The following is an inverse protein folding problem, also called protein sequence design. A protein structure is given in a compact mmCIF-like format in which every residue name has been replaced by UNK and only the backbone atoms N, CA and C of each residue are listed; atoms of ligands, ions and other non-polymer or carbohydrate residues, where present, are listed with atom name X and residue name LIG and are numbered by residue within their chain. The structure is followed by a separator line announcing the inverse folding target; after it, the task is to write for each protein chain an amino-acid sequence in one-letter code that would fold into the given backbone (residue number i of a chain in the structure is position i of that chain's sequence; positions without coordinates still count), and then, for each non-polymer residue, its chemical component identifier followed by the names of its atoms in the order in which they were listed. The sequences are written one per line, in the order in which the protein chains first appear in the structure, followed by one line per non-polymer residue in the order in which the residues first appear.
data_IF_214622945905
#
_entry.id   IF_214622945905
#
_cell.length_a   1.000
_cell.length_b   1.000
_cell.length_c   1.000
_cell.angle_alpha   90.00
_cell.angle_beta   90.00
_cell.angle_gamma   90.00
#
_symmetry.space_group_name_H-M   'P 1'
#
loop_
_entity.id
_entity.type
_entity.pdbx_description
1 polymer ?
#
# COMPACT_ATOMS: atom_id res chain seq x y z
N UNK A 1 35.07 1.39 -9.16
CA UNK A 1 33.50 0.20 -8.27
C UNK A 1 32.42 0.94 -7.94
N UNK A 2 31.76 0.65 -8.38
CA UNK A 2 29.69 1.26 -8.00
C UNK A 2 29.92 0.79 -6.59
N UNK A 3 29.12 2.24 -6.12
CA UNK A 3 28.43 2.29 -5.17
C UNK A 3 28.02 1.28 -4.75
N UNK A 4 27.85 0.24 -3.43
CA UNK A 4 27.07 -0.87 -3.20
C UNK A 4 26.03 -0.38 -2.70
N UNK A 5 25.51 1.13 -2.33
CA UNK A 5 24.38 1.51 -1.88
C UNK A 5 23.36 1.77 -3.38
N UNK A 6 24.09 2.54 -4.33
CA UNK A 6 23.68 2.20 -5.81
C UNK A 6 23.36 1.26 -6.62
N UNK A 7 24.18 0.47 -6.16
CA UNK A 7 24.00 -1.09 -6.92
C UNK A 7 22.44 -1.51 -6.60
N UNK A 8 22.12 -1.57 -5.14
CA UNK A 8 21.29 -2.21 -3.90
C UNK A 8 19.42 -1.58 -4.83
N UNK A 9 19.76 0.17 -5.03
CA UNK A 9 18.67 0.80 -5.47
C UNK A 9 18.44 0.24 -7.31
N UNK A 10 19.77 -0.01 -7.71
CA UNK A 10 19.55 -0.50 -9.27
C UNK A 10 19.00 -1.56 -9.54
N UNK A 11 19.27 -2.73 -8.45
CA UNK A 11 18.66 -4.01 -8.41
C UNK A 11 17.15 -3.95 -8.23
N UNK A 12 16.47 -2.87 -7.00
CA UNK A 12 15.25 -2.83 -6.57
C UNK A 12 14.50 -2.09 -7.93
N UNK A 13 15.02 -0.94 -8.34
CA UNK A 13 14.33 -0.49 -9.21
C UNK A 13 14.54 -1.47 -10.75
N UNK A 14 14.97 -2.60 -11.00
CA UNK A 14 14.90 -3.78 -12.14
C UNK A 14 14.16 -4.50 -11.63
N UNK A 15 13.91 -4.89 -10.70
CA UNK A 15 13.05 -5.89 -9.73
C UNK A 15 11.03 -5.18 -10.16
N UNK A 16 11.30 -3.83 -9.73
CA UNK A 16 9.72 -2.99 -9.61
C UNK A 16 9.41 -2.51 -11.09
N UNK A 17 10.68 -2.49 -12.10
CA UNK A 17 9.96 -2.21 -13.25
C UNK A 17 9.94 -3.77 -14.47
N UNK A 18 10.10 -4.81 -14.03
CA UNK A 18 9.56 -6.21 -14.07
C UNK A 18 8.34 -6.57 -13.64
N UNK A 19 8.38 -6.21 -12.53
CA UNK A 19 7.20 -6.40 -11.72
C UNK A 19 5.69 -5.49 -12.23
N UNK A 20 5.90 -4.26 -12.40
CA UNK A 20 5.17 -3.55 -13.02
C UNK A 20 5.03 -3.07 -14.95
N UNK A 21 5.46 -4.29 -15.10
CA UNK A 21 5.24 -4.94 -16.77
C UNK A 21 5.85 -3.62 -17.57
N UNK A 22 6.79 -2.87 -17.06
CA UNK A 22 7.17 -1.76 -17.66
C UNK A 22 8.83 -2.36 -18.36
N UNK A 23 9.34 -3.36 -18.00
CA UNK A 23 10.32 -3.87 -18.91
C UNK A 23 9.84 -5.41 -18.85
N UNK A 24 9.36 -6.19 -20.21
CA UNK A 24 9.31 -7.10 -20.55
C UNK A 24 10.99 -8.18 -21.06
N UNK A 25 11.67 -7.42 -21.00
CA UNK A 25 12.75 -7.85 -21.58
C UNK A 25 14.76 -7.14 -21.27
N UNK A 26 15.51 -7.92 -21.46
CA UNK A 26 16.76 -7.33 -20.86
C UNK A 26 16.69 -5.46 -21.68
N UNK A 27 16.51 -5.46 -23.00
CA UNK A 27 16.32 -4.32 -23.53
C UNK A 27 15.35 -3.11 -23.68
N UNK A 28 13.96 -3.64 -23.32
CA UNK A 28 12.95 -3.15 -22.24
C UNK A 28 13.62 -2.47 -21.09
N UNK A 29 14.29 -3.18 -19.96
CA UNK A 29 15.43 -2.91 -18.93
C UNK A 29 15.82 -1.62 -18.95
N UNK A 30 16.88 -1.90 -20.12
CA UNK A 30 18.22 -0.95 -20.01
C UNK A 30 17.17 0.59 -20.67
N UNK A 31 15.99 0.25 -21.71
CA UNK A 31 15.50 1.98 -21.79
C UNK A 31 14.86 2.38 -20.98
N UNK A 32 14.01 1.42 -20.01
CA UNK A 32 13.52 2.65 -18.73
C UNK A 32 13.93 2.73 -17.81
N UNK A 33 15.26 2.04 -17.50
CA UNK A 33 15.96 2.78 -16.36
C UNK A 33 17.26 3.49 -16.72
N UNK A 34 17.01 3.85 -17.93
CA UNK A 34 18.27 4.63 -18.65
C UNK A 34 19.69 4.23 -18.74
N UNK A 35 19.65 2.88 -18.87
CA UNK A 35 21.18 2.54 -18.70
C UNK A 35 22.21 1.83 -19.89
N UNK A 36 23.01 1.38 -20.21
CA UNK A 36 23.42 0.70 -20.94
C UNK A 36 22.88 -0.68 -21.28
N UNK A 37 22.91 -1.19 -21.87
CA UNK A 37 22.28 -2.78 -22.61
C UNK A 37 23.31 -3.47 -21.61
N UNK A 38 24.08 -3.53 -21.53
CA UNK A 38 25.63 -4.25 -20.35
C UNK A 38 25.10 -4.34 -18.90
N UNK A 39 24.87 -3.01 -18.35
CA UNK A 39 24.72 -2.80 -16.81
C UNK A 39 23.16 -3.16 -16.81
N UNK A 40 22.24 -2.81 -17.89
CA UNK A 40 20.70 -3.54 -17.58
C UNK A 40 21.22 -5.41 -17.38
N UNK A 41 22.24 -5.44 -18.35
CA UNK A 41 22.14 -7.00 -18.52
C UNK A 41 22.78 -7.97 -17.25
N UNK A 42 23.70 -7.06 -16.45
CA UNK A 42 24.39 -7.38 -15.07
C UNK A 42 23.45 -7.62 -14.51
N UNK A 43 22.28 -6.42 -13.91
CA UNK A 43 21.42 -6.52 -12.68
C UNK A 43 20.23 -7.47 -13.23
N UNK A 44 20.37 -7.79 -14.55
CA UNK A 44 19.57 -8.96 -14.94
C UNK A 44 19.99 -10.81 -14.48
N UNK A 45 21.02 -10.56 -14.71
CA UNK A 45 21.96 -11.62 -13.90
C UNK A 45 21.63 -12.09 -12.90
N UNK A 46 22.47 -11.12 -12.37
CA UNK A 46 22.52 -11.16 -10.71
C UNK A 46 20.85 -11.49 -10.24
N UNK A 47 20.17 -10.95 -10.65
CA UNK A 47 18.42 -11.22 -10.15
C UNK A 47 17.80 -12.78 -10.42
N UNK A 48 18.09 -13.24 -11.73
CA UNK A 48 18.30 -14.65 -11.94
C UNK A 48 19.02 -15.49 -11.28
N UNK A 49 20.12 -15.23 -11.44
CA UNK A 49 20.92 -16.13 -9.77
C UNK A 49 20.13 -16.13 -9.28
N UNK A 50 20.01 -15.23 -8.35
CA UNK A 50 19.18 -14.96 -7.25
C UNK A 50 18.31 -15.31 -6.96
N UNK A 51 17.73 -16.11 -8.44
CA UNK A 51 16.03 -16.75 -8.20
C UNK A 51 14.78 -15.74 -7.90
N UNK A 52 14.62 -14.45 -8.18
CA UNK A 52 14.13 -13.48 -8.62
C UNK A 52 13.30 -13.10 -10.09
N UNK A 53 14.06 -13.07 -10.64
CA UNK A 53 13.77 -12.93 -12.11
C UNK A 53 13.63 -14.83 -13.09
N UNK A 54 13.37 -14.62 -13.94
CA UNK A 54 13.52 -15.31 -15.28
C UNK A 54 13.16 -15.51 -16.12
N UNK A 55 13.89 -15.94 -17.00
CA UNK A 55 13.94 -15.54 -18.99
C UNK A 55 13.03 -16.67 -19.33
N UNK A 56 11.75 -16.46 -19.73
CA UNK A 56 11.02 -17.69 -20.97
C UNK A 56 11.02 -17.12 -21.72
N UNK A 57 10.56 -18.21 -22.96
CA UNK A 57 10.18 -18.18 -24.04
C UNK A 57 10.92 -17.19 -24.95
N UNK A 58 10.12 -17.05 -26.46
CA UNK A 58 10.81 -16.17 -27.39
C UNK A 58 9.64 -15.41 -27.71
N UNK A 59 9.51 -14.35 -27.27
CA UNK A 59 8.84 -13.04 -28.09
C UNK A 59 8.51 -12.85 -29.45
N UNK A 60 7.63 -13.30 -30.14
CA UNK A 60 7.60 -13.48 -31.68
C UNK A 60 7.63 -12.04 -31.93
N UNK A 61 8.61 -11.53 -32.21
CA UNK A 61 8.41 -10.14 -32.64
C UNK A 61 8.07 -10.55 -34.23
N UNK A 62 7.83 -9.16 -34.74
CA UNK A 62 7.31 -9.35 -36.41
C UNK A 62 8.78 -9.29 -36.84
N UNK A 63 9.85 -8.47 -37.10
CA UNK A 63 11.18 -8.75 -37.35
C UNK A 63 12.42 -8.39 -36.33
N UNK A 64 13.12 -9.42 -36.59
CA UNK A 64 14.54 -9.20 -35.67
C UNK A 64 14.53 -11.13 -34.67
N UNK A 65 15.86 -11.25 -33.76
CA UNK A 65 15.74 -11.85 -33.16
C UNK A 65 15.02 -12.32 -32.18
N UNK A 66 14.34 -13.67 -31.95
CA UNK A 66 13.74 -13.44 -31.33
C UNK A 66 14.32 -13.40 -29.35
N UNK A 67 13.49 -12.64 -28.94
CA UNK A 67 13.66 -11.90 -27.07
C UNK A 67 13.30 -12.85 -26.41
N UNK A 68 14.20 -13.02 -25.84
CA UNK A 68 13.64 -13.97 -23.93
C UNK A 68 12.75 -12.93 -23.50
N UNK A 69 11.49 -13.15 -23.03
CA UNK A 69 10.56 -12.37 -22.23
C UNK A 69 10.87 -12.43 -20.45
N UNK A 70 11.86 -11.53 -20.26
CA UNK A 70 12.28 -11.39 -18.68
C UNK A 70 10.45 -11.32 -17.73
N UNK A 71 10.19 -12.14 -16.55
CA UNK A 71 9.57 -11.97 -15.35
C UNK A 71 10.00 -12.44 -14.07
N UNK A 72 9.21 -11.93 -13.46
CA UNK A 72 9.67 -12.05 -11.59
C UNK A 72 9.47 -13.91 -11.21
N UNK A 73 9.78 -14.19 -10.85
CA UNK A 73 9.48 -15.74 -10.39
C UNK A 73 8.40 -15.16 -8.79
N UNK A 74 7.60 -16.09 -9.29
CA UNK A 74 5.83 -16.18 -8.04
C UNK A 74 6.72 -16.78 -6.79
N UNK A 75 7.01 -17.70 -6.87
CA UNK A 75 7.79 -18.87 -5.79
C UNK A 75 8.71 -17.94 -4.79
N UNK A 76 9.63 -17.36 -5.44
CA UNK A 76 10.60 -16.52 -5.04
C UNK A 76 10.36 -15.84 -3.50
N UNK A 77 9.00 -15.64 -3.22
CA UNK A 77 8.42 -15.16 -2.32
C UNK A 77 7.29 -14.16 -2.41
N UNK A 78 6.79 -14.23 -1.02
CA UNK A 78 5.45 -13.02 -1.01
C UNK A 78 5.66 -12.70 0.11
N UNK A 79 4.83 -10.79 0.02
CA UNK A 79 4.40 -9.80 0.50
C UNK A 79 3.25 -9.51 1.39
N UNK A 80 2.97 -9.39 2.56
CA UNK A 80 1.92 -8.96 3.60
C UNK A 80 1.95 -7.92 3.24
N UNK A 81 0.10 -7.06 2.58
CA UNK A 81 -0.39 -5.67 2.67
C UNK A 81 -1.06 -5.98 3.51
N UNK A 82 -1.08 -4.92 4.37
CA UNK A 82 -2.18 -5.10 5.62
C UNK A 82 -2.70 -3.35 5.75
N UNK A 83 -3.94 -3.51 5.90
CA UNK A 83 -4.66 -2.07 6.60
C UNK A 83 -5.39 -2.28 7.57
N UNK A 84 -6.05 -1.30 8.75
CA UNK A 84 -7.03 -1.67 9.59
C UNK A 84 -7.75 -0.41 9.49
N UNK A 85 -8.63 -0.27 10.29
CA UNK A 85 -9.67 1.15 10.63
C UNK A 85 -10.09 0.75 12.24
N UNK A 86 -11.00 1.10 12.89
CA UNK A 86 -11.58 1.34 13.78
C UNK A 86 -12.55 -0.26 13.91
N UNK A 87 -12.81 -0.22 12.86
CA UNK A 87 -14.12 -1.57 12.75
C UNK A 87 -13.06 -3.13 12.60
N UNK A 88 -12.10 -3.19 11.57
CA UNK A 88 -11.58 -4.51 10.94
C UNK A 88 -10.09 -4.20 11.02
N UNK A 89 -9.19 -5.23 10.53
CA UNK A 89 -7.53 -5.72 10.38
C UNK A 89 -8.29 -6.29 8.61
N UNK A 90 -7.96 -6.06 7.63
CA UNK A 90 -7.69 -6.69 6.22
C UNK A 90 -6.57 -6.49 5.52
N UNK A 91 -6.42 -7.46 5.23
CA UNK A 91 -5.02 -8.13 4.04
C UNK A 91 -4.88 -8.83 2.77
N UNK A 92 -3.62 -8.65 2.43
CA UNK A 92 -3.46 -9.80 0.88
C UNK A 92 -1.95 -10.32 1.28
N UNK A 93 -2.29 -11.10 0.74
CA UNK A 93 -0.67 -11.79 0.19
C UNK A 93 -0.76 -11.62 -1.21
N UNK A 94 0.42 -10.95 -1.41
CA UNK A 94 1.03 -10.61 -3.01
C UNK A 94 2.24 -11.45 -3.08
N UNK A 95 2.02 -12.68 -3.65
CA UNK A 95 3.26 -12.89 -4.53
C UNK A 95 4.54 -12.37 -4.82
N UNK A 96 5.52 -12.79 -5.28
CA UNK A 96 6.88 -12.03 -5.73
C UNK A 96 6.93 -11.74 -7.49
N UNK A 97 6.13 -11.83 -8.24
CA UNK A 97 5.49 -11.35 -9.41
C UNK A 97 4.71 -10.37 -9.07
N UNK A 98 3.89 -9.96 -8.50
CA UNK A 98 3.17 -9.36 -8.29
C UNK A 98 1.50 -9.15 -7.85
N UNK A 99 1.04 -10.59 -8.36
CA UNK A 99 0.14 -11.60 -8.18
C UNK A 99 -0.65 -11.99 -6.65
N UNK A 100 -1.69 -11.10 -6.50
CA UNK A 100 -2.30 -11.33 -4.89
C UNK A 100 -3.13 -13.22 -5.16
N UNK A 101 -2.44 -13.72 -4.32
CA UNK A 101 -2.35 -14.97 -4.10
C UNK A 101 -3.35 -15.53 -2.68
N UNK A 102 -4.05 -14.31 -1.87
CA UNK A 102 -4.84 -14.67 -0.82
C UNK A 102 -5.27 -13.54 -0.17
N UNK A 103 -6.33 -13.26 0.62
CA UNK A 103 -6.92 -12.51 1.28
C UNK A 103 -7.33 -12.94 2.57
N UNK A 104 -7.33 -11.83 3.68
CA UNK A 104 -8.65 -12.36 4.73
C UNK A 104 -8.68 -10.86 5.47
N UNK A 105 -9.75 -11.03 6.35
CA UNK A 105 -10.13 -9.69 7.34
C UNK A 105 -10.27 -10.50 9.06
N UNK A 106 -10.33 -9.55 9.61
CA UNK A 106 -10.69 -10.14 11.13
C UNK A 106 -11.14 -8.64 11.52
N UNK A 107 -12.66 -8.86 12.09
CA UNK A 107 -13.48 -7.77 12.78
C UNK A 107 -12.79 -7.35 13.98
N UNK A 108 -12.81 -6.36 14.43
CA UNK A 108 -12.29 -5.57 15.54
C UNK A 108 -13.69 -5.15 16.75
N UNK A 109 -13.19 -5.70 17.66
CA UNK A 109 -14.83 -5.48 18.70
C UNK A 109 -15.05 -4.12 18.63
N UNK A 110 -16.45 -3.71 19.03
CA UNK A 110 -16.93 -2.13 19.21
C UNK A 110 -15.67 -1.83 20.82
N UNK A 111 -14.94 -1.05 20.53
CA UNK A 111 -13.88 -0.45 21.88
C UNK A 111 -12.44 -1.06 21.67
N UNK A 112 -12.55 -1.62 20.54
CA UNK A 112 -10.77 -1.72 20.81
C UNK A 112 -9.48 -1.44 20.85
N UNK A 113 -9.07 -1.55 21.56
CA UNK A 113 -7.67 -1.10 21.96
C UNK A 113 -6.48 -1.23 21.46
N UNK A 114 -5.46 -0.86 21.13
CA UNK A 114 -4.15 -0.67 20.13
C UNK A 114 -3.46 -2.19 20.39
N UNK A 115 -3.78 -2.94 21.85
CA UNK A 115 -3.39 -4.40 21.95
C UNK A 115 -4.07 -5.69 20.94
N UNK A 116 -5.60 -5.44 20.90
CA UNK A 116 -6.14 -6.07 20.62
C UNK A 116 -5.98 -5.97 18.78
N UNK A 117 -5.97 -4.00 18.18
CA UNK A 117 -5.71 -4.34 16.84
C UNK A 117 -4.24 -4.88 16.51
N UNK A 118 -3.19 -4.77 17.37
CA UNK A 118 -1.66 -5.25 17.00
C UNK A 118 -2.17 -7.07 16.89
N UNK A 119 -3.02 -7.35 18.26
CA UNK A 119 -2.84 -9.05 17.72
C UNK A 119 -3.70 -9.32 16.53
N UNK A 120 -4.75 -8.64 16.21
CA UNK A 120 -5.65 -9.07 14.99
C UNK A 120 -4.26 -8.95 13.71
N UNK A 121 -3.79 -8.03 13.49
CA UNK A 121 -2.72 -7.59 12.28
C UNK A 121 -2.24 -8.87 12.20
N UNK A 122 -1.39 -9.33 13.81
CA UNK A 122 -0.42 -10.45 13.92
C UNK A 122 -0.82 -11.92 13.37
N UNK A 123 -2.28 -12.28 13.76
CA UNK A 123 -2.90 -12.93 13.56
C UNK A 123 -3.59 -13.48 11.64
N UNK A 124 -3.48 -12.03 11.50
CA UNK A 124 -4.33 -11.89 9.93
C UNK A 124 -2.77 -12.60 8.97
N UNK A 125 -1.66 -12.00 9.30
CA UNK A 125 -0.40 -12.25 8.59
C UNK A 125 0.15 -13.57 9.17
N UNK A 126 -0.41 -14.31 9.49
CA UNK A 126 -0.09 -16.05 10.01
C UNK A 126 -0.69 -16.25 9.11
N UNK A 127 -2.33 -16.13 9.44
CA UNK A 127 -3.58 -16.77 8.15
C UNK A 127 -3.09 -17.02 6.80
N UNK A 128 -2.15 -15.50 6.79
CA UNK A 128 -1.72 -15.34 5.19
C UNK A 128 -0.68 -16.25 4.62
N UNK A 129 -0.06 -16.94 5.59
CA UNK A 129 1.26 -17.78 4.95
C UNK A 129 0.31 -19.00 5.19
N UNK A 130 -0.39 -19.34 5.19
CA UNK A 130 -1.11 -20.94 4.83
C UNK A 130 -1.43 -20.89 3.09
N UNK A 131 -0.44 -21.91 2.86
CA UNK A 131 -0.30 -22.10 1.02
C UNK A 131 -0.05 -20.48 0.50
N UNK A 132 0.90 -20.39 1.01
CA UNK A 132 2.30 -19.44 0.99
C UNK A 132 2.81 -19.82 -0.43
N UNK A 133 3.41 -19.28 -1.82
CA UNK A 133 4.43 -19.63 -2.65
C UNK A 133 5.37 -19.91 -2.44
N UNK A 134 5.99 -19.02 -1.11
CA UNK A 134 7.35 -18.80 -0.56
C UNK A 134 7.52 -18.15 0.77
N UNK A 135 8.65 -18.06 1.06
CA UNK A 135 9.07 -17.09 2.53
C UNK A 135 8.63 -16.05 2.59
N UNK A 136 8.04 -15.41 3.65
CA UNK A 136 7.69 -14.03 3.63
C UNK A 136 8.91 -13.32 3.36
N UNK A 137 8.27 -12.24 2.61
CA UNK A 137 9.92 -11.25 2.69
C UNK A 137 9.54 -9.91 3.22
N UNK A 138 8.53 -9.22 3.28
CA UNK A 138 8.13 -8.30 3.50
C UNK A 138 6.37 -8.19 4.27
N UNK A 139 6.70 -7.07 4.93
CA UNK A 139 5.23 -6.51 5.59
C UNK A 139 5.10 -4.87 5.22
N UNK A 140 3.92 -4.44 4.36
CA UNK A 140 3.84 -3.59 4.12
C UNK A 140 2.28 -3.24 4.77
N UNK A 141 2.22 -2.07 5.82
CA UNK A 141 0.67 -1.55 6.59
C UNK A 141 0.64 -0.21 6.57
N UNK A 142 -0.90 -0.25 5.95
CA UNK A 142 -1.42 1.06 5.70
C UNK A 142 -2.19 1.25 7.13
N UNK A 143 -1.68 2.14 8.09
CA UNK A 143 -2.19 2.46 9.42
C UNK A 143 -3.32 3.96 8.83
N UNK A 144 -4.30 4.22 10.05
CA UNK A 144 -5.53 5.93 9.73
C UNK A 144 -4.39 6.51 10.57
N UNK A 145 -4.99 8.00 10.34
CA UNK A 145 -4.62 9.03 10.96
C UNK A 145 -3.33 9.24 10.93
N UNK A 146 -2.33 10.21 12.21
CA UNK A 146 -1.05 10.42 11.54
C UNK A 146 0.02 9.01 11.95
N UNK A 147 0.97 9.36 11.12
CA UNK A 147 1.87 8.23 10.57
C UNK A 147 3.20 8.41 10.65
N UNK A 148 4.05 8.41 11.28
CA UNK A 148 5.75 8.88 10.86
C UNK A 148 6.33 7.01 10.22
N UNK A 149 6.25 7.57 9.06
CA UNK A 149 6.98 6.34 8.52
C UNK A 149 8.36 5.83 8.61
N UNK A 150 8.88 7.24 9.18
CA UNK A 150 10.60 6.88 9.17
C UNK A 150 10.96 6.33 10.39
N UNK A 151 9.87 6.47 11.39
CA UNK A 151 10.28 5.99 12.89
C UNK A 151 9.79 4.51 13.06
N UNK A 152 8.91 4.16 11.77
CA UNK A 152 7.49 3.39 12.01
C UNK A 152 6.76 2.99 12.90
N UNK A 153 6.21 4.23 13.14
CA UNK A 153 5.37 4.72 14.67
C UNK A 153 3.95 5.19 14.26
N UNK A 154 2.74 4.32 14.54
CA UNK A 154 1.60 4.78 14.57
C UNK A 154 1.16 6.14 15.55
N UNK A 155 1.66 7.24 15.18
CA UNK A 155 1.76 8.63 16.25
C UNK A 155 0.23 8.99 16.70
N UNK A 156 -0.81 8.49 15.96
CA UNK A 156 -2.15 8.97 16.48
C UNK A 156 -3.22 8.80 15.57
N UNK A 157 -4.51 8.21 15.78
CA UNK A 157 -5.73 7.55 15.49
C UNK A 157 -7.17 8.27 16.02
N UNK A 158 -7.99 9.22 16.00
CA UNK A 158 -8.86 9.87 16.48
C UNK A 158 -9.90 8.82 16.96
N UNK A 159 -9.84 7.56 16.45
CA UNK A 159 -11.15 6.48 16.36
C UNK A 159 -10.51 5.36 17.49
N UNK A 160 -9.12 5.28 17.92
CA UNK A 160 -8.66 4.38 18.36
C UNK A 160 -7.93 5.20 19.71
N UNK A 161 -8.30 5.52 20.95
CA UNK A 161 -7.98 6.62 22.02
C UNK A 161 -6.52 6.14 22.64
N UNK A 162 -6.21 5.03 22.80
CA UNK A 162 -5.14 4.67 23.21
C UNK A 162 -3.76 4.37 21.81
N UNK A 163 -4.31 4.44 20.46
CA UNK A 163 -3.37 4.43 19.59
C UNK A 163 -2.02 5.50 19.75
N UNK A 164 -1.21 5.82 20.27
CA UNK A 164 -0.46 6.81 20.47
C UNK A 164 0.64 6.12 20.59
N UNK A 165 1.63 6.54 19.74
CA UNK A 165 3.28 6.40 19.35
C UNK A 165 3.34 4.78 19.36
N UNK A 166 2.29 4.38 18.58
CA UNK A 166 2.74 3.14 18.79
C UNK A 166 3.98 2.32 17.73
N UNK A 167 4.50 1.82 18.46
CA UNK A 167 5.87 1.10 17.31
C UNK A 167 5.46 -0.22 16.60
N UNK A 168 4.96 0.10 15.58
CA UNK A 168 4.11 -1.17 14.93
C UNK A 168 5.27 -1.38 13.56
N UNK A 169 6.11 -0.99 13.20
CA UNK A 169 7.23 -1.64 12.57
C UNK A 169 8.05 -2.14 13.08
N UNK A 170 8.65 -2.17 14.62
CA UNK A 170 9.67 -2.96 15.19
C UNK A 170 8.79 -3.92 16.37
N UNK A 171 7.47 -3.78 16.31
CA UNK A 171 6.77 -4.87 16.96
C UNK A 171 7.02 -6.30 16.30
N UNK A 172 6.47 -6.41 14.70
CA UNK A 172 5.96 -6.84 13.65
C UNK A 172 7.49 -7.53 12.87
N UNK A 173 8.29 -6.61 12.80
CA UNK A 173 10.01 -6.73 12.40
C UNK A 173 10.33 -7.71 13.28
N UNK A 174 10.46 -7.69 15.35
CA UNK A 174 10.43 -8.36 15.75
C UNK A 174 9.86 -9.44 16.07
N UNK A 175 8.54 -10.20 15.48
CA UNK A 175 7.72 -11.36 15.31
C UNK A 175 7.91 -11.69 14.25
N UNK A 176 8.21 -11.28 13.33
CA UNK A 176 8.04 -11.58 11.83
C UNK A 176 9.52 -11.92 11.12
N UNK A 177 10.65 -11.47 11.64
CA UNK A 177 11.67 -11.46 11.09
C UNK A 177 12.06 -10.84 9.81
N UNK A 178 11.20 -10.05 9.16
CA UNK A 178 11.73 -9.25 7.45
C UNK A 178 11.50 -8.08 7.89
N UNK A 179 11.62 -7.10 6.82
CA UNK A 179 11.34 -5.64 6.93
C UNK A 179 10.12 -5.54 7.18
N UNK A 180 9.65 -4.26 7.63
CA UNK A 180 8.08 -3.54 8.11
C UNK A 180 8.32 -2.41 6.96
N UNK A 181 7.19 -2.01 6.34
CA UNK A 181 7.26 -0.65 6.25
C UNK A 181 5.53 0.18 6.41
N UNK A 182 5.54 0.74 6.93
CA UNK A 182 4.16 1.59 8.05
C UNK A 182 3.82 2.85 6.59
N UNK A 183 2.80 3.34 6.59
CA UNK A 183 2.60 4.26 5.64
C UNK A 183 1.17 4.16 6.06
N UNK A 184 0.65 5.96 6.05
CA UNK A 184 -0.63 6.35 6.27
C UNK A 184 -1.60 5.53 4.94
N UNK A 185 -2.88 5.11 5.43
CA UNK A 185 -3.43 4.31 4.41
C UNK A 185 -3.52 5.28 2.98
N UNK A 186 -4.15 6.30 3.19
CA UNK A 186 -4.33 7.01 1.80
C UNK A 186 -3.08 7.10 0.86
N UNK A 187 -2.23 7.60 2.08
CA UNK A 187 -0.71 7.96 1.05
C UNK A 187 -0.17 6.39 0.32
N UNK A 188 -0.64 5.11 1.12
CA UNK A 188 -0.47 4.24 0.55
C UNK A 188 -1.14 3.81 -0.78
N UNK A 189 -2.35 3.86 -0.63
CA UNK A 189 -3.40 4.39 -2.09
C UNK A 189 -2.87 5.03 -2.64
N UNK A 190 -2.29 6.04 -2.62
CA UNK A 190 -1.77 6.95 -3.55
C UNK A 190 -0.20 6.30 -3.78
N UNK A 191 0.28 5.73 -3.13
CA UNK A 191 1.77 5.06 -3.92
C UNK A 191 1.41 3.66 -5.06
N UNK A 192 -0.10 2.73 -4.42
CA UNK A 192 -0.68 2.17 -5.40
C UNK A 192 -1.11 2.48 -6.38
N UNK A 193 -1.52 3.30 -6.57
CA UNK A 193 -2.25 4.25 -8.03
C UNK A 193 -1.29 4.53 -8.83
N UNK A 194 0.10 5.10 -8.22
CA UNK A 194 1.14 5.58 -9.20
C UNK A 194 2.07 4.81 -9.63
N UNK A 195 2.09 3.04 -9.03
CA UNK A 195 2.85 2.11 -9.45
C UNK A 195 1.79 1.09 -10.27
N UNK A 196 0.51 0.98 -9.92
CA UNK A 196 -0.59 0.20 -10.63
C UNK A 196 -1.82 0.60 -11.48
N UNK A 197 -1.90 1.50 -10.93
CA UNK A 197 -3.55 2.32 -11.41
C UNK A 197 -3.69 3.06 -12.48
N UNK A 198 -4.00 4.44 -12.01
CA UNK A 198 -4.34 5.20 -13.10
C UNK A 198 -3.78 6.27 -12.71
N UNK A 199 -3.23 6.32 -11.85
CA UNK A 199 -2.25 7.95 -11.48
C UNK A 199 -0.54 7.51 -12.28
N UNK A 200 -0.26 6.29 -12.79
CA UNK A 200 1.09 6.03 -13.59
C UNK A 200 2.00 6.95 -14.52
N UNK A 201 1.15 7.97 -14.91
CA UNK A 201 1.48 9.22 -15.49
C UNK A 201 1.52 10.25 -15.42
N UNK A 202 0.74 10.59 -14.18
CA UNK A 202 0.66 11.69 -13.43
C UNK A 202 1.97 12.17 -12.20
N UNK A 203 2.29 13.63 -12.42
CA UNK A 203 3.12 14.14 -11.14
C UNK A 203 2.52 14.45 -10.16
N UNK A 204 1.10 15.08 -10.22
CA UNK A 204 0.16 16.25 -9.48
C UNK A 204 -1.03 14.92 -9.44
N UNK A 205 -0.94 14.90 -7.97
CA UNK A 205 -2.32 14.52 -7.79
C UNK A 205 -3.09 14.07 -6.65
N UNK A 206 -4.48 14.00 -6.09
CA UNK A 206 -4.94 13.88 -4.93
C UNK A 206 -5.99 12.64 -4.82
N UNK A 207 -5.83 11.72 -3.85
CA UNK A 207 -6.45 10.64 -3.14
C UNK A 207 -7.72 11.27 -2.28
N UNK A 208 -8.58 11.25 -2.96
CA UNK A 208 -9.78 11.63 -1.39
C UNK A 208 -10.44 10.14 -0.91
N UNK A 209 -10.28 10.76 0.58
CA UNK A 209 -11.16 9.13 1.59
C UNK A 209 -11.89 9.37 2.03
N UNK A 210 -13.30 9.77 1.40
CA UNK A 210 -14.56 9.13 2.44
C UNK A 210 -14.59 7.76 2.97
N UNK A 211 -14.26 7.79 3.82
CA UNK A 211 -13.89 6.23 4.45
C UNK A 211 -14.66 6.48 5.95
N UNK A 212 -14.27 5.86 7.15
CA UNK A 212 -15.17 6.16 8.32
C UNK A 212 -15.06 7.76 8.78
N UNK A 213 -13.26 7.95 8.54
CA UNK A 213 -13.56 9.51 8.68
C UNK A 213 -13.70 10.02 7.37
N UNK A 214 -12.80 11.21 6.70
CA UNK A 214 -12.50 11.90 5.75
C UNK A 214 -11.04 12.55 5.52
N UNK A 215 -10.46 12.04 4.76
CA UNK A 215 -8.98 12.91 4.89
C UNK A 215 -8.74 12.82 3.20
N UNK A 216 -7.60 12.94 2.75
CA UNK A 216 -6.54 13.52 1.38
C UNK A 216 -5.34 12.65 1.55
N UNK A 217 -4.82 12.35 0.15
CA UNK A 217 -3.57 11.83 0.47
C UNK A 217 -2.87 13.04 -0.75
N UNK A 218 -2.10 13.56 -0.81
CA UNK A 218 -1.77 14.88 -1.77
C UNK A 218 -0.17 14.09 -2.69
N UNK A 219 -0.16 13.95 -3.86
CA UNK A 219 1.06 13.25 -4.61
C UNK A 219 1.17 14.84 -5.44
N UNK A 220 2.83 15.96 -5.37
CA UNK A 220 2.72 16.99 -6.19
C UNK A 220 4.51 16.98 -6.66
N UNK A 221 4.76 17.20 -8.15
CA UNK A 221 6.46 16.29 -8.53
C UNK A 221 6.55 15.25 -8.22
N UNK A 222 5.85 14.33 -8.01
CA UNK A 222 5.66 12.74 -8.56
C UNK A 222 6.43 12.22 -6.82
N UNK A 223 5.98 13.40 -5.52
CA UNK A 223 6.36 12.76 -4.28
C UNK A 223 5.06 12.91 -3.20
N UNK A 224 4.84 12.51 -2.63
CA UNK A 224 4.09 12.22 -1.60
C UNK A 224 4.19 13.01 -0.28
N UNK A 225 3.27 14.11 -0.50
CA UNK A 225 3.37 14.99 0.75
C UNK A 225 2.78 14.74 1.95
N UNK A 226 4.02 14.70 3.19
CA UNK A 226 3.84 14.17 4.46
C UNK A 226 3.60 15.05 5.09
N UNK A 227 4.52 16.72 4.86
CA UNK A 227 4.43 17.50 6.19
C UNK A 227 5.29 16.98 6.88
N UNK A 228 5.49 18.16 7.67
CA UNK A 228 7.26 18.37 8.96
C UNK A 228 6.77 17.38 10.22
N UNK A 229 5.07 17.15 10.15
CA UNK A 229 4.63 16.49 11.34
C UNK A 229 4.10 15.02 10.97
N UNK A 230 4.29 14.95 9.69
CA UNK A 230 3.56 13.74 8.83
C UNK A 230 1.69 14.12 8.76
N UNK A 231 1.28 14.89 9.25
CA UNK A 231 -0.11 14.94 9.32
C UNK A 231 -0.45 16.12 7.91
N UNK A 232 0.04 15.96 6.86
CA UNK A 232 -0.70 16.75 5.31
C UNK A 232 -1.62 15.73 5.10
N UNK A 233 -2.91 15.79 4.70
CA UNK A 233 -4.19 15.15 4.59
C UNK A 233 -5.14 14.92 5.25
N UNK A 234 -4.87 15.13 6.93
CA UNK A 234 -5.43 15.19 7.96
C UNK A 234 -6.71 15.95 7.94
N UNK A 235 -7.30 16.35 7.22
CA UNK A 235 -8.24 17.57 6.58
C UNK A 235 -9.89 17.47 7.21
N UNK A 236 -10.12 16.24 7.56
CA UNK A 236 -11.19 15.01 8.03
C UNK A 236 -11.64 16.13 9.34
N UNK A 237 -10.40 16.49 10.14
CA UNK A 237 -10.31 16.97 11.00
C UNK A 237 -10.49 19.14 11.33
N UNK A 238 -10.78 19.38 10.34
CA UNK A 238 -11.25 20.72 9.88
C UNK A 238 -11.92 21.05 10.52
N UNK A 239 -12.73 22.65 10.59
CA UNK A 239 -13.94 22.60 11.07
C UNK A 239 -14.89 22.72 9.75
N UNK A 240 -16.17 22.40 9.79
CA UNK A 240 -17.10 22.67 8.42
C UNK A 240 -17.05 24.24 8.20
N UNK A 241 -17.53 24.69 7.07
CA UNK A 241 -17.67 25.67 6.41
C UNK A 241 -18.40 26.58 7.20
N UNK A 242 -19.66 26.09 7.83
CA UNK A 242 -20.72 26.59 8.70
C UNK A 242 -20.30 26.77 10.17
N UNK A 243 -19.93 27.60 10.68
CA UNK A 243 -19.24 27.71 11.72
C UNK A 243 -20.45 27.46 12.65
N UNK A 244 -21.19 28.01 12.80
CA UNK A 244 -22.65 27.38 13.90
C UNK A 244 -23.03 26.14 14.24
N UNK A 245 -22.16 25.44 13.54
CA UNK A 245 -22.77 23.55 13.21
C UNK A 245 -21.49 23.24 14.56
N UNK A 246 -20.64 23.74 14.55
CA UNK A 246 -19.37 23.05 15.53
C UNK A 246 -18.72 21.80 14.64
N UNK A 247 -19.38 21.40 13.93
CA UNK A 247 -19.30 20.47 13.07
C UNK A 247 -17.92 20.30 12.47
N UNK A 248 -17.08 19.16 12.12
CA UNK A 248 -15.76 19.09 11.16
C UNK A 248 -15.95 17.99 9.73
N UNK A 249 -15.23 18.44 9.08
CA UNK A 249 -15.17 18.16 7.68
C UNK A 249 -15.34 16.22 7.87
N UNK A 250 -15.07 15.76 8.26
CA UNK A 250 -15.27 13.86 8.45
C UNK A 250 -16.30 14.18 8.83
N UNK A 251 -17.34 14.79 9.76
CA UNK A 251 -18.42 14.69 10.43
C UNK A 251 -19.62 14.58 9.11
N UNK A 252 -19.34 15.52 7.82
CA UNK A 252 -20.09 15.77 6.43
C UNK A 252 -19.54 14.82 5.47
N UNK A 253 -18.60 14.74 5.16
CA UNK A 253 -17.76 14.02 3.86
C UNK A 253 -17.77 12.61 4.55
N UNK A 254 -17.87 11.87 5.85
CA UNK A 254 -17.33 10.14 5.91
C UNK A 254 -18.06 9.57 4.76
N UNK A 255 -18.10 8.13 4.38
CA UNK A 255 -18.84 7.20 3.89
C UNK A 255 -20.46 7.00 4.57
N UNK A 256 -20.25 7.25 6.24
CA UNK A 256 -21.40 7.02 6.96
C UNK A 256 -21.72 8.20 6.58
N UNK A 257 -21.86 9.89 6.65
CA UNK A 257 -22.30 10.76 6.70
C UNK A 257 -23.08 11.25 5.23
N UNK A 258 -22.33 10.76 3.87
CA UNK A 258 -22.44 11.08 3.20
C UNK A 258 -24.01 9.68 2.63
N UNK A 259 -24.26 8.80 3.32
CA UNK A 259 -24.57 7.87 2.77
C UNK A 259 -26.37 8.31 3.96
N UNK A 260 -26.28 8.77 5.00
CA UNK A 260 -27.19 9.25 5.74
C UNK A 260 -27.74 10.44 5.02
N UNK A 261 -27.18 11.12 4.82
CA UNK A 261 -27.60 12.40 4.13
C UNK A 261 -28.07 12.08 2.88
N UNK A 262 -27.94 11.29 1.83
CA UNK A 262 -28.30 10.19 0.40
C UNK A 262 -29.57 9.88 0.95
N UNK A 263 -29.97 9.26 2.13
CA UNK A 263 -31.52 8.61 2.64
C UNK A 263 -32.36 9.18 3.25
N UNK A 264 -32.10 10.93 3.83
CA UNK A 264 -32.59 11.53 4.41
C UNK A 264 -32.50 10.85 5.94
N UNK A 265 -31.64 10.00 6.21
CA UNK A 265 -31.52 9.39 7.52
C UNK A 265 -30.77 10.09 8.65
N UNK A 266 -31.38 9.66 9.99
CA UNK A 266 -31.07 10.91 10.92
C UNK A 266 -29.37 10.13 11.49
N UNK A 267 -28.74 10.55 12.35
CA UNK A 267 -27.33 10.43 12.74
C UNK A 267 -27.00 9.11 13.90
N UNK A 268 -28.82 9.04 13.92
CA UNK A 268 -28.61 7.23 14.97
C UNK A 268 -28.98 6.08 13.81
N UNK A 269 -29.09 6.84 13.05
CA UNK A 269 -29.60 4.86 11.52
C UNK A 269 -28.65 4.36 11.35
N UNK A 270 -29.16 2.95 11.71
CA UNK A 270 -28.02 1.60 11.71
C UNK A 270 -27.76 1.72 10.18
N UNK A 271 -26.21 2.06 9.66
CA UNK A 271 -25.65 1.64 8.83
C UNK A 271 -25.80 0.44 8.25
N UNK A 272 -25.84 0.11 6.69
CA UNK A 272 -25.72 -1.19 6.13
C UNK A 272 -24.65 -2.04 6.47
N UNK A 273 -24.80 -3.19 6.24
CA UNK A 273 -23.98 -3.96 6.74
C UNK A 273 -22.25 -3.65 5.40
N UNK A 274 -22.69 -3.35 3.89
CA UNK A 274 -22.18 -3.15 3.30
C UNK A 274 -22.30 -1.87 2.44
N UNK A 275 -21.90 -0.87 3.38
CA UNK A 275 -22.00 0.73 3.08
C UNK A 275 -21.20 1.31 1.60
N UNK A 276 -19.94 0.41 1.06
CA UNK A 276 -20.03 0.81 -0.58
C UNK A 276 -21.08 0.62 -1.15
N UNK A 277 -21.41 -1.01 -0.88
CA UNK A 277 -22.69 -1.40 -2.07
C UNK A 277 -23.59 -0.46 -2.07
N UNK A 278 -24.32 -0.31 -0.65
CA UNK A 278 -25.52 0.98 -0.18
C UNK A 278 -24.83 1.83 -1.37
N UNK A 279 -23.57 2.81 -0.89
CA UNK A 279 -23.17 4.45 -1.82
C UNK A 279 -22.99 4.08 -3.19
N UNK A 280 -22.97 3.03 -3.68
CA UNK A 280 -22.69 2.62 -4.97
C UNK A 280 -24.22 2.34 -6.00
N UNK A 281 -25.51 2.14 -5.22
CA UNK A 281 -26.89 2.55 -5.74
C UNK A 281 -27.47 3.34 -5.28
N UNK A 282 -27.23 4.38 -4.71
CA UNK A 282 -27.68 6.04 -4.46
C UNK A 282 -27.39 6.51 -5.80
#
# INVERSE_FOLDING_TARGET
MRNPEDQRQNLAQAILNVRSRRATSRRTLADVMRLSPTTAGFYADQLIESGYLRESGLEQGTMGRPKRSLGAVAEAGWFAGIEFNAERVQGVRVDFSGQMTGSGQRALSAGADTKQVMTEIKNLIVNLTRGAPGPLLGIGLGAPGVVDPQRGVGVYYAFLPDWKEVPVAAQLHRRFKVPVTLENNLRAIALAERWFGGAQQLSDYLILGPRSGFGIAMVIGGSIIGGVHHAAGEVGLWPWPDRDSGARMHDQLSSPAVWRRLKGAGPRTRLPADLRAALAAC
#
